data_IF_797756949412
#
_entry.id   IF_797756949412
#
_cell.length_a   1.000
_cell.length_b   1.000
_cell.length_c   1.000
_cell.angle_alpha   90.00
_cell.angle_beta   90.00
_cell.angle_gamma   90.00
#
_symmetry.space_group_name_H-M   'P 1'
#
loop_
_entity.id
_entity.type
_entity.pdbx_description
1 polymer ?
#
# COMPACT_ATOMS: atom_id res chain seq x y z
N UNK A 1 8.99 -32.47 -14.96
CA UNK A 1 8.60 -30.56 -14.64
C UNK A 1 7.85 -30.59 -13.46
N UNK A 2 8.43 -31.10 -12.41
CA UNK A 2 8.04 -30.85 -10.60
C UNK A 2 9.22 -29.79 -10.18
N UNK A 3 10.43 -29.91 -10.46
CA UNK A 3 11.56 -29.01 -9.77
C UNK A 3 11.76 -27.68 -10.55
N UNK A 4 11.16 -27.17 -11.82
CA UNK A 4 10.92 -25.93 -12.27
C UNK A 4 9.65 -25.31 -11.84
N UNK A 5 8.36 -25.69 -11.15
CA UNK A 5 7.61 -25.09 -10.48
C UNK A 5 7.87 -24.78 -8.88
N UNK A 6 9.41 -25.59 -8.53
CA UNK A 6 9.61 -24.72 -7.25
C UNK A 6 10.79 -24.02 -7.36
N UNK A 7 11.54 -23.64 -8.32
CA UNK A 7 12.66 -22.79 -8.54
C UNK A 7 11.92 -21.07 -8.66
N UNK A 8 10.81 -21.19 -9.48
CA UNK A 8 9.71 -19.88 -9.73
C UNK A 8 9.49 -18.83 -8.38
N UNK A 9 8.83 -19.98 -7.22
CA UNK A 9 8.23 -19.71 -6.15
C UNK A 9 9.82 -18.86 -5.47
N UNK A 10 10.67 -19.63 -5.13
CA UNK A 10 12.06 -18.66 -4.46
C UNK A 10 12.45 -17.51 -5.41
N UNK A 11 12.17 -17.28 -6.70
CA UNK A 11 12.63 -15.80 -7.48
C UNK A 11 11.72 -14.94 -7.08
N UNK A 12 10.34 -14.91 -6.33
CA UNK A 12 9.82 -13.80 -6.67
C UNK A 12 9.63 -13.25 -4.74
N UNK A 13 10.57 -14.01 -3.78
CA UNK A 13 10.34 -13.29 -2.29
C UNK A 13 11.88 -12.58 -2.11
N UNK A 14 12.62 -12.14 -3.37
CA UNK A 14 13.99 -11.03 -3.13
C UNK A 14 13.69 -9.70 -3.52
N UNK A 15 12.34 -9.37 -3.58
CA UNK A 15 12.01 -7.84 -3.98
C UNK A 15 12.28 -7.27 -2.56
N UNK A 16 13.84 -6.64 -2.95
CA UNK A 16 13.84 -5.63 -1.21
C UNK A 16 12.98 -4.66 -1.76
N UNK A 17 11.97 -4.70 -0.37
CA UNK A 17 10.86 -3.19 -0.31
C UNK A 17 12.05 -2.57 0.66
N UNK A 18 12.66 -1.61 -0.41
CA UNK A 18 13.46 -0.30 0.05
C UNK A 18 12.87 0.70 1.08
N UNK A 19 12.57 0.33 1.92
CA UNK A 19 11.96 0.70 3.11
C UNK A 19 13.22 1.79 3.51
N UNK A 20 13.01 3.06 2.94
CA UNK A 20 14.59 4.47 3.13
C UNK A 20 14.29 4.46 5.00
N UNK A 21 15.21 3.95 5.18
CA UNK A 21 15.75 3.86 7.15
C UNK A 21 16.59 5.46 6.42
N UNK A 22 16.56 6.09 7.83
CA UNK A 22 16.99 7.31 7.64
C UNK A 22 17.65 7.35 9.49
N UNK A 23 19.04 7.36 9.60
CA UNK A 23 19.61 7.30 10.28
C UNK A 23 20.57 8.42 10.77
N UNK A 24 20.24 9.08 12.51
CA UNK A 24 21.62 9.84 13.05
C UNK A 24 21.90 9.97 13.67
N UNK A 25 23.13 10.28 14.36
CA UNK A 25 24.06 10.57 15.32
C UNK A 25 23.62 11.59 16.28
N UNK A 26 23.41 11.55 17.38
CA UNK A 26 22.92 12.91 18.67
C UNK A 26 24.44 13.20 19.01
N UNK A 27 24.39 14.43 19.37
CA UNK A 27 25.22 15.04 20.02
C UNK A 27 25.78 14.14 21.27
N UNK A 28 25.43 13.55 21.85
CA UNK A 28 25.72 12.63 22.78
C UNK A 28 26.29 11.09 21.96
N UNK A 29 26.37 10.89 20.89
CA UNK A 29 26.66 9.92 20.21
C UNK A 29 25.85 8.49 20.27
N UNK A 30 24.57 8.93 20.22
CA UNK A 30 23.76 7.47 20.56
C UNK A 30 23.42 8.04 19.13
N UNK A 31 22.17 6.62 18.45
CA UNK A 31 22.22 6.56 17.16
C UNK A 31 20.68 6.69 17.18
N UNK A 32 20.04 7.60 16.62
CA UNK A 32 18.46 7.36 16.21
C UNK A 32 18.12 6.87 15.00
N UNK A 33 17.21 5.95 14.62
CA UNK A 33 16.76 5.78 13.78
C UNK A 33 15.11 6.01 13.44
N UNK A 34 15.13 6.01 12.31
CA UNK A 34 13.31 6.45 12.00
C UNK A 34 13.45 6.17 10.48
N UNK A 35 11.59 5.94 10.31
CA UNK A 35 11.49 5.54 8.80
C UNK A 35 10.70 6.29 8.12
N UNK A 36 10.90 7.47 8.93
CA UNK A 36 10.19 8.75 7.92
C UNK A 36 11.32 10.10 8.87
N UNK A 37 11.46 10.96 7.53
CA UNK A 37 12.69 12.20 8.25
C UNK A 37 11.89 12.65 9.31
N UNK A 38 10.83 13.21 9.83
CA UNK A 38 9.89 13.75 10.65
C UNK A 38 9.99 13.25 11.93
N UNK A 39 10.56 12.08 12.00
CA UNK A 39 10.54 11.16 13.58
C UNK A 39 11.83 11.06 14.20
N UNK A 40 13.00 12.02 13.52
CA UNK A 40 14.30 12.29 13.63
C UNK A 40 14.16 13.18 14.90
N UNK A 41 15.35 13.43 15.92
CA UNK A 41 15.13 14.67 17.15
C UNK A 41 15.92 15.61 16.22
N UNK A 42 15.12 16.68 16.79
CA UNK A 42 15.53 18.18 16.29
C UNK A 42 16.67 18.27 15.78
N UNK A 43 17.84 17.68 16.85
CA UNK A 43 19.45 17.93 16.43
C UNK A 43 19.53 17.23 15.36
N UNK A 44 18.80 16.24 14.61
CA UNK A 44 19.24 15.23 13.56
C UNK A 44 18.23 16.10 12.04
N UNK A 45 17.65 16.89 12.46
CA UNK A 45 16.62 18.01 11.34
C UNK A 45 17.63 18.47 10.18
N UNK A 46 19.12 18.84 10.90
CA UNK A 46 19.72 19.73 9.84
C UNK A 46 20.63 19.32 8.88
N UNK A 47 20.99 18.35 8.34
CA UNK A 47 21.25 17.82 6.87
C UNK A 47 21.02 16.81 6.29
N UNK A 48 21.01 16.46 5.42
CA UNK A 48 20.22 15.27 4.13
C UNK A 48 22.10 15.07 3.71
N UNK A 49 22.86 14.41 4.37
CA UNK A 49 23.75 13.73 3.64
C UNK A 49 23.88 12.37 2.70
N UNK A 50 24.21 12.64 1.75
CA UNK A 50 23.79 11.55 0.67
C UNK A 50 25.14 10.63 1.05
N UNK A 51 24.93 9.71 1.81
CA UNK A 51 26.37 8.53 1.69
C UNK A 51 26.91 7.72 0.96
N UNK A 52 27.21 8.02 0.24
CA UNK A 52 28.42 7.06 -1.30
C UNK A 52 27.96 5.99 -0.78
N UNK A 53 27.78 4.48 -1.47
CA UNK A 53 28.23 3.28 -0.68
C UNK A 53 29.84 2.71 -1.18
N UNK A 54 30.48 3.01 -0.45
CA UNK A 54 31.97 2.59 -0.51
C UNK A 54 31.95 1.13 -0.35
N UNK A 55 33.06 0.31 -0.58
CA UNK A 55 33.52 -0.98 -0.19
C UNK A 55 32.92 -1.29 0.89
N UNK A 56 32.05 -2.36 1.41
CA UNK A 56 31.33 -2.93 2.40
C UNK A 56 33.11 -3.15 3.85
N UNK A 57 34.26 -3.13 3.11
CA UNK A 57 35.47 -3.89 4.12
C UNK A 57 35.46 -2.88 4.64
N UNK A 58 35.61 -1.36 5.36
CA UNK A 58 35.61 -0.35 5.90
C UNK A 58 34.43 0.66 6.34
N UNK A 59 34.23 -0.03 7.86
CA UNK A 59 33.54 1.25 8.22
C UNK A 59 34.28 2.58 8.55
N UNK A 60 33.71 3.44 7.25
CA UNK A 60 34.24 4.69 7.34
C UNK A 60 33.52 5.52 8.99
N UNK A 61 34.88 5.67 9.64
CA UNK A 61 34.14 6.88 10.59
C UNK A 61 33.80 7.91 10.03
N UNK A 62 32.82 8.69 10.10
CA UNK A 62 32.39 9.92 9.86
C UNK A 62 32.73 10.92 10.86
N UNK A 63 33.35 11.35 11.09
CA UNK A 63 34.05 12.17 12.37
C UNK A 63 32.46 13.15 12.72
N UNK A 64 31.88 13.75 14.15
CA UNK A 64 30.71 14.20 14.31
C UNK A 64 31.44 15.67 13.85
N UNK A 65 30.69 16.27 13.03
CA UNK A 65 30.58 17.32 12.08
C UNK A 65 29.46 18.29 13.21
N UNK A 66 30.34 19.49 13.20
CA UNK A 66 29.20 20.46 14.17
C UNK A 66 27.77 20.97 13.38
N UNK A 67 26.83 19.93 13.95
CA UNK A 67 25.52 20.39 13.60
C UNK A 67 24.95 21.88 12.90
N UNK A 68 24.23 21.75 12.09
CA UNK A 68 23.81 23.17 12.00
C UNK A 68 22.66 23.89 12.73
N UNK A 69 22.78 24.93 13.48
CA UNK A 69 21.79 25.47 14.05
C UNK A 69 20.54 25.68 13.67
N UNK A 70 20.66 25.58 12.42
CA UNK A 70 19.09 25.61 11.42
C UNK A 70 19.20 24.02 10.06
N UNK A 71 17.94 24.10 10.02
CA UNK A 71 17.27 23.07 9.18
C UNK A 71 17.59 23.53 7.62
N UNK A 72 18.42 23.11 7.00
CA UNK A 72 18.93 23.38 5.53
C UNK A 72 17.99 23.54 4.60
N UNK A 73 17.56 24.57 3.39
CA UNK A 73 16.55 24.34 2.60
C UNK A 73 16.62 23.15 1.71
N UNK A 74 17.49 22.76 1.68
CA UNK A 74 17.52 21.51 1.28
C UNK A 74 16.90 19.98 2.06
N UNK A 75 17.15 20.03 3.14
CA UNK A 75 16.56 19.51 4.18
C UNK A 75 14.99 19.30 4.05
N UNK A 76 14.58 21.11 4.12
CA UNK A 76 13.27 21.35 4.30
C UNK A 76 12.20 20.90 3.22
N UNK A 77 13.02 20.58 1.94
CA UNK A 77 12.84 20.70 0.80
C UNK A 77 12.37 19.53 0.35
N UNK A 78 13.36 17.93 0.90
CA UNK A 78 13.56 16.78 1.12
C UNK A 78 12.15 16.49 1.89
N UNK A 79 11.98 17.08 3.23
CA UNK A 79 10.64 16.69 4.25
C UNK A 79 9.39 17.24 3.24
N UNK A 80 9.52 17.93 2.81
CA UNK A 80 7.71 18.36 1.94
C UNK A 80 7.49 17.67 0.74
N UNK A 81 8.41 17.23 0.42
CA UNK A 81 8.48 15.64 -0.77
C UNK A 81 7.95 14.78 -0.36
N UNK A 82 8.72 14.61 0.61
CA UNK A 82 8.15 13.20 1.47
C UNK A 82 6.71 12.98 1.75
N UNK A 83 6.31 14.28 2.63
CA UNK A 83 4.83 14.33 2.99
C UNK A 83 3.50 14.59 1.98
N UNK A 84 4.03 15.29 0.89
CA UNK A 84 3.70 15.42 -0.59
C UNK A 84 3.27 14.10 -1.35
N UNK A 85 4.61 12.98 -1.22
CA UNK A 85 4.19 11.93 -1.39
C UNK A 85 3.07 10.69 -0.64
N UNK A 86 3.71 10.92 0.28
CA UNK A 86 2.92 10.31 1.27
C UNK A 86 1.18 10.45 1.63
N UNK A 87 1.21 11.41 1.77
CA UNK A 87 -0.42 12.57 1.51
C UNK A 87 -0.69 12.00 0.36
N UNK A 88 -0.10 11.42 -1.32
CA UNK A 88 -0.92 11.21 -2.43
C UNK A 88 -1.14 9.70 -2.16
N UNK A 89 -0.39 9.07 -1.54
CA UNK A 89 -0.08 7.49 -1.29
C UNK A 89 -1.63 7.68 -0.07
N UNK A 90 -1.54 8.42 0.83
CA UNK A 90 -3.08 7.81 1.57
C UNK A 90 -4.33 8.60 0.78
N UNK A 91 -4.37 9.58 0.05
CA UNK A 91 -5.21 9.86 -0.87
C UNK A 91 -6.04 8.93 -2.04
N UNK A 92 -4.86 7.93 -2.44
CA UNK A 92 -5.25 6.89 -3.36
C UNK A 92 -5.60 5.92 -2.72
N UNK A 93 -5.06 5.16 -1.25
CA UNK A 93 -5.78 4.56 -0.65
C UNK A 93 -6.77 4.81 -0.26
N UNK A 94 -7.17 5.50 0.29
CA UNK A 94 -8.73 6.41 0.39
C UNK A 94 -9.66 6.31 -0.94
N UNK A 95 -9.41 6.47 -1.73
CA UNK A 95 -9.77 6.29 -3.04
C UNK A 95 -9.90 4.70 -3.16
N UNK A 96 -9.63 3.96 -3.22
CA UNK A 96 -9.49 2.81 -3.37
C UNK A 96 -10.21 1.77 -2.26
N UNK A 97 -10.61 2.43 -1.03
CA UNK A 97 -11.15 2.25 0.00
C UNK A 97 -12.60 2.46 -0.39
N UNK A 98 -12.86 3.64 -0.52
CA UNK A 98 -14.04 4.10 -1.11
C UNK A 98 -14.86 2.88 -1.94
N UNK A 99 -14.08 2.99 -3.44
CA UNK A 99 -14.49 2.12 -4.14
C UNK A 99 -14.64 1.02 -4.26
N UNK A 100 -13.64 -0.09 -3.09
CA UNK A 100 -14.44 -1.37 -2.61
C UNK A 100 -15.23 -1.45 -1.50
N UNK A 101 -15.67 -0.35 -1.29
CA UNK A 101 -16.79 -0.39 -0.25
C UNK A 101 -18.25 -0.17 -1.11
N UNK A 102 -18.25 0.65 -2.22
CA UNK A 102 -19.14 0.51 -3.10
C UNK A 102 -19.69 -0.59 -3.72
N UNK A 103 -18.18 -1.19 -4.17
CA UNK A 103 -18.32 -2.70 -4.82
C UNK A 103 -19.06 -3.67 -3.70
N UNK A 104 -19.02 -3.82 -2.63
CA UNK A 104 -19.39 -4.67 -1.83
C UNK A 104 -21.17 -4.18 -1.12
N UNK A 105 -21.45 -2.95 -1.25
CA UNK A 105 -22.52 -2.60 -0.93
C UNK A 105 -23.29 -3.22 -2.32
N UNK A 106 -22.44 -2.83 -3.38
CA UNK A 106 -23.41 -3.30 -4.24
C UNK A 106 -23.46 -4.90 -4.87
N UNK A 107 -22.63 -5.69 -4.45
CA UNK A 107 -22.43 -7.05 -3.82
C UNK A 107 -23.97 -7.87 -2.78
N UNK A 108 -24.35 -6.82 -1.46
CA UNK A 108 -25.08 -7.14 -0.75
C UNK A 108 -26.40 -7.06 -1.52
N UNK A 109 -26.57 -5.47 -2.09
CA UNK A 109 -27.58 -5.72 -2.53
C UNK A 109 -28.36 -6.61 -3.55
N UNK A 110 -27.82 -7.01 -4.72
CA UNK A 110 -27.40 -8.06 -5.64
C UNK A 110 -28.07 -9.11 -5.05
N UNK A 111 -27.25 -9.58 -3.86
CA UNK A 111 -27.99 -11.07 -2.86
C UNK A 111 -29.27 -10.90 -2.25
N UNK A 112 -29.13 -9.85 -1.84
CA UNK A 112 -30.66 -9.62 -1.38
C UNK A 112 -31.92 -9.59 -2.28
N UNK A 113 -31.32 -8.62 -3.35
CA UNK A 113 -32.38 -9.07 -4.59
C UNK A 113 -33.04 -10.41 -5.52
N UNK A 114 -31.51 -11.87 -5.26
CA UNK A 114 -31.85 -12.69 -5.60
C UNK A 114 -32.23 -13.49 -4.56
N UNK A 115 -31.91 -13.31 -3.38
CA UNK A 115 -33.09 -13.79 -1.88
C UNK A 115 -34.60 -13.82 -2.25
N UNK A 116 -34.67 -12.43 -2.90
CA UNK A 116 -36.25 -11.67 -2.93
C UNK A 116 -36.74 -12.55 -4.14
N UNK A 117 -36.13 -12.52 -5.30
CA UNK A 117 -36.56 -13.05 -6.25
C UNK A 117 -36.26 -14.44 -6.70
N UNK A 118 -35.42 -14.92 -5.76
CA UNK A 118 -36.18 -16.64 -4.92
C UNK A 118 -37.11 -17.14 -4.40
N UNK A 119 -37.96 -16.38 -3.59
CA UNK A 119 -39.14 -16.55 -3.08
C UNK A 119 -40.46 -16.58 -3.98
N UNK A 120 -40.59 -15.74 -4.72
CA UNK A 120 -41.33 -15.25 -6.25
C UNK A 120 -41.43 -16.55 -7.11
N UNK A 121 -41.93 -17.43 -6.87
CA UNK A 121 -41.80 -18.47 -8.12
C UNK A 121 -42.55 -18.44 -9.30
N UNK A 122 -42.26 -17.04 -10.26
CA UNK A 122 -43.27 -16.67 -11.18
C UNK A 122 -42.05 -16.25 -12.59
N UNK A 123 -42.28 -15.83 -13.71
CA UNK A 123 -41.36 -16.02 -15.06
C UNK A 123 -40.91 -14.97 -14.73
N UNK A 124 -41.35 -13.90 -13.85
CA UNK A 124 -40.87 -12.62 -14.26
C UNK A 124 -40.04 -12.98 -13.22
N UNK A 125 -39.40 -13.30 -11.97
CA UNK A 125 -38.54 -13.53 -10.70
C UNK A 125 -37.45 -14.56 -11.84
N UNK A 126 -37.05 -15.68 -12.45
CA UNK A 126 -36.79 -16.23 -13.12
C UNK A 126 -35.79 -15.27 -14.18
N UNK A 127 -36.49 -14.45 -14.97
CA UNK A 127 -35.90 -13.61 -15.67
C UNK A 127 -35.16 -12.90 -14.98
N UNK A 128 -35.68 -12.22 -13.67
CA UNK A 128 -34.78 -11.04 -12.55
C UNK A 128 -33.52 -11.80 -12.41
N UNK A 129 -33.80 -13.03 -12.03
CA UNK A 129 -32.72 -14.08 -11.75
C UNK A 129 -31.51 -13.97 -12.35
N UNK A 130 -31.92 -14.36 -13.88
CA UNK A 130 -30.88 -14.13 -14.57
C UNK A 130 -30.01 -13.26 -14.83
N UNK A 131 -30.94 -11.92 -15.08
CA UNK A 131 -30.08 -10.53 -14.76
C UNK A 131 -29.11 -10.23 -13.70
N UNK A 132 -29.75 -10.61 -12.58
CA UNK A 132 -28.68 -10.57 -11.36
C UNK A 132 -27.61 -11.31 -11.13
N UNK A 133 -27.50 -12.35 -11.92
CA UNK A 133 -26.43 -12.99 -12.43
C UNK A 133 -24.86 -12.86 -13.36
N UNK A 134 -25.90 -11.99 -14.13
CA UNK A 134 -25.09 -11.12 -15.00
C UNK A 134 -24.37 -10.07 -14.50
N UNK A 135 -25.10 -9.36 -13.05
CA UNK A 135 -24.88 -8.13 -12.72
C UNK A 135 -23.85 -8.44 -11.89
N UNK A 136 -23.84 -9.68 -10.89
CA UNK A 136 -23.37 -10.18 -10.28
C UNK A 136 -21.34 -10.70 -10.97
N UNK A 137 -21.86 -11.40 -12.35
CA UNK A 137 -20.35 -11.46 -12.72
C UNK A 137 -19.53 -10.09 -13.13
N UNK A 138 -20.71 -9.11 -13.45
CA UNK A 138 -19.81 -7.92 -13.87
C UNK A 138 -19.27 -7.65 -12.57
N UNK A 139 -19.74 -7.27 -11.31
CA UNK A 139 -19.34 -6.84 -10.05
C UNK A 139 -18.47 -7.42 -9.92
N UNK A 140 -18.23 -9.30 -9.89
CA UNK A 140 -16.70 -9.84 -9.96
C UNK A 140 -15.97 -9.14 -10.58
N UNK A 141 -15.86 -8.88 -12.28
CA UNK A 141 -14.96 -8.59 -12.82
C UNK A 141 -14.44 -7.09 -12.61
N UNK A 142 -15.02 -6.19 -12.08
CA UNK A 142 -14.92 -4.72 -11.10
C UNK A 142 -14.33 -5.40 -10.25
N UNK A 143 -14.21 -5.90 -9.91
CA UNK A 143 -13.21 -6.28 -8.13
C UNK A 143 -11.97 -6.77 -8.62
N UNK A 144 -12.09 -7.62 -9.75
CA UNK A 144 -10.50 -8.38 -9.96
C UNK A 144 -9.81 -6.81 -10.72
N UNK A 145 -10.43 -5.81 -11.79
CA UNK A 145 -9.86 -4.88 -12.12
C UNK A 145 -8.85 -4.12 -10.89
N UNK A 146 -10.23 -3.94 -9.78
CA UNK A 146 -9.68 -3.26 -8.72
C UNK A 146 -8.59 -3.71 -7.82
N UNK A 147 -8.45 -4.94 -7.92
CA UNK A 147 -7.59 -5.81 -6.92
C UNK A 147 -6.14 -5.77 -8.43
N UNK A 148 -6.53 -5.51 -9.16
CA UNK A 148 -5.24 -5.10 -10.32
C UNK A 148 -4.30 -3.66 -10.18
N UNK A 149 -5.18 -2.59 -9.75
CA UNK A 149 -5.11 -1.95 -10.13
C UNK A 149 -4.51 -1.24 -8.70
N UNK A 150 -4.65 -2.26 -7.15
CA UNK A 150 -3.97 -1.73 -5.66
C UNK A 150 -2.87 -2.52 -6.03
N UNK A 151 -2.61 -3.86 -7.04
CA UNK A 151 -1.24 -4.77 -6.92
C UNK A 151 0.16 -3.59 -7.44
N UNK A 152 -0.40 -2.61 -9.02
CA UNK A 152 0.08 -1.97 -9.33
C UNK A 152 0.46 -0.12 -8.52
N UNK A 153 -0.09 -0.42 -7.65
CA UNK A 153 0.02 0.66 -6.87
C UNK A 153 0.66 0.34 -5.22
N UNK A 154 2.05 1.05 -5.22
CA UNK A 154 2.91 1.03 -4.10
C UNK A 154 2.26 1.85 -2.68
N UNK A 155 0.90 0.60 -2.39
CA UNK A 155 0.03 1.27 -1.04
C UNK A 155 0.94 0.76 0.18
N UNK A 156 0.97 1.32 0.61
CA UNK A 156 0.86 0.61 2.87
C UNK A 156 0.23 -0.64 2.81
N UNK A 157 0.77 -1.94 3.26
CA UNK A 157 0.72 -2.77 2.99
C UNK A 157 -0.73 -3.56 4.28
N UNK A 158 -0.85 -2.14 5.27
CA UNK A 158 -1.87 -2.18 5.74
C UNK A 158 -3.23 -1.84 5.20
N UNK A 159 -2.63 -0.56 4.32
CA UNK A 159 -4.20 -0.35 3.87
C UNK A 159 -4.89 -1.50 2.55
N UNK A 160 -3.54 -1.92 2.12
CA UNK A 160 -3.99 -3.32 1.00
C UNK A 160 -4.34 -4.15 1.18
N UNK A 161 -4.44 -4.48 2.67
CA UNK A 161 -4.88 -4.99 3.93
C UNK A 161 -6.33 -5.30 3.36
N UNK A 162 -6.60 -3.67 4.01
CA UNK A 162 -7.84 -3.08 4.39
C UNK A 162 -9.09 -3.03 3.41
N UNK A 163 -8.58 -3.05 2.46
CA UNK A 163 -9.44 -3.11 0.62
C UNK A 163 -9.37 -4.11 0.32
N UNK A 164 -8.13 -5.12 0.36
CA UNK A 164 -8.71 -6.86 0.43
C UNK A 164 -9.82 -7.44 0.93
N UNK A 165 -9.87 -7.47 2.15
CA UNK A 165 -10.59 -7.61 3.59
C UNK A 165 -12.39 -7.11 2.92
N UNK A 166 -12.31 -6.14 1.88
CA UNK A 166 -13.64 -5.53 2.29
C UNK A 166 -14.12 -6.03 0.70
N UNK A 167 -12.95 -6.52 -0.29
CA UNK A 167 -13.44 -7.64 -1.06
C UNK A 167 -13.33 -8.27 -1.27
N UNK A 168 -12.83 -9.17 -0.33
CA UNK A 168 -12.99 -10.96 0.22
C UNK A 168 -14.49 -11.44 0.18
N UNK A 169 -15.43 -10.83 0.31
CA UNK A 169 -16.80 -11.30 0.55
C UNK A 169 -17.59 -11.59 -0.70
N UNK A 170 -16.96 -10.50 -1.56
CA UNK A 170 -17.17 -10.83 -3.16
C UNK A 170 -16.90 -12.10 -4.64
N UNK A 171 -17.85 -12.50 -4.03
CA UNK A 171 -17.98 -14.01 -4.94
C UNK A 171 -19.22 -14.16 -5.60
N UNK A 172 -18.57 -15.35 -6.73
CA UNK A 172 -19.80 -15.65 -7.68
C UNK A 172 -20.19 -17.23 -7.05
N UNK A 173 -19.80 -17.72 -6.11
CA UNK A 173 -20.65 -18.57 -5.50
C UNK A 173 -20.43 -18.50 -4.28
#
# INVERSE_FOLDING_TARGET
MRILLLLSIFLCLSLPVAAKTYSCRDSAGQIHFSDNLQGLPEECLGKEQVVKPGPIDNLQYVPATKLPAQADRDFQRAVRRVEREERLKSETAARFKQEAEELHRNYLQIKDEMSRARRIWDNRSRQKLKQLKIDLADLVGEKEELLLEIEEQNLASQDRQEIEAILQDIKNK
#
